data_IF_534971359760
#
_entry.id   IF_534971359760
#
_cell.length_a   1.000
_cell.length_b   1.000
_cell.length_c   1.000
_cell.angle_alpha   90.00
_cell.angle_beta   90.00
_cell.angle_gamma   90.00
#
_symmetry.space_group_name_H-M   'P 1'
#
loop_
_entity.id
_entity.type
_entity.pdbx_description
1 polymer ?
#
# COMPACT_ATOMS: atom_id res chain seq x y z
N UNK A 1 6.06 -18.14 -14.01
CA UNK A 1 6.42 -16.91 -12.72
C UNK A 1 8.18 -16.44 -12.95
N UNK A 2 7.96 -14.72 -13.35
CA UNK A 2 9.20 -14.14 -12.92
C UNK A 2 9.83 -13.95 -11.93
N UNK A 3 11.13 -13.82 -11.94
CA UNK A 3 11.87 -13.72 -10.32
C UNK A 3 11.61 -12.36 -9.10
N UNK A 4 10.47 -11.29 -10.02
CA UNK A 4 10.10 -10.50 -9.40
C UNK A 4 8.66 -11.04 -8.67
N UNK A 5 7.79 -12.09 -9.32
CA UNK A 5 6.80 -12.59 -8.51
C UNK A 5 7.25 -13.33 -8.12
N UNK A 6 9.08 -14.46 -7.67
CA UNK A 6 8.60 -15.24 -6.90
C UNK A 6 9.42 -14.20 -5.51
N UNK A 7 10.25 -12.88 -5.89
CA UNK A 7 10.80 -12.29 -5.00
C UNK A 7 9.34 -11.76 -3.83
N UNK A 8 8.01 -11.24 -4.41
CA UNK A 8 7.08 -10.61 -3.66
C UNK A 8 5.96 -11.76 -2.88
N UNK A 9 6.90 -13.37 -3.09
CA UNK A 9 6.30 -14.54 -2.39
C UNK A 9 6.60 -14.73 -1.36
N UNK A 10 8.49 -13.79 -1.24
CA UNK A 10 9.27 -14.67 -0.78
C UNK A 10 8.88 -13.93 1.10
N UNK A 11 9.63 -15.04 1.98
CA UNK A 11 9.68 -14.80 3.41
C UNK A 11 10.32 -12.96 3.72
N UNK A 12 11.35 -12.95 2.76
CA UNK A 12 12.28 -11.55 2.92
C UNK A 12 11.25 -10.22 2.89
N UNK A 13 10.39 -10.58 1.63
CA UNK A 13 9.36 -9.50 0.95
C UNK A 13 8.13 -9.37 2.34
N UNK A 14 7.74 -10.45 2.83
CA UNK A 14 6.95 -10.15 4.39
C UNK A 14 7.87 -9.99 4.83
N UNK A 15 8.67 -9.79 5.49
CA UNK A 15 9.31 -9.16 6.59
C UNK A 15 9.14 -7.56 6.25
N UNK A 16 9.75 -7.31 4.83
CA UNK A 16 9.63 -5.98 4.74
C UNK A 16 7.90 -4.88 4.76
N UNK A 17 7.01 -5.83 3.76
CA UNK A 17 5.65 -5.33 3.99
C UNK A 17 5.13 -5.38 5.71
N UNK A 18 6.03 -6.14 6.46
CA UNK A 18 5.38 -5.87 8.44
C UNK A 18 6.17 -5.04 8.72
N UNK A 19 7.12 -4.70 8.11
CA UNK A 19 8.01 -3.82 8.71
C UNK A 19 7.55 -2.13 8.42
N UNK A 20 6.91 -1.92 6.87
CA UNK A 20 6.29 -0.71 6.75
C UNK A 20 4.66 -0.62 7.39
N UNK A 21 4.22 -1.56 7.09
CA UNK A 21 3.23 -1.68 8.08
C UNK A 21 2.90 -1.56 9.42
N UNK A 22 3.63 -1.51 9.92
CA UNK A 22 4.09 -1.14 11.28
C UNK A 22 4.40 0.14 11.47
N UNK A 23 5.18 0.89 10.90
CA UNK A 23 5.81 1.73 10.31
C UNK A 23 5.03 3.09 10.01
N UNK A 24 3.96 2.85 9.26
CA UNK A 24 2.74 3.48 8.85
C UNK A 24 1.38 3.16 10.18
N UNK A 25 1.71 2.77 10.82
CA UNK A 25 0.70 2.15 11.99
C UNK A 25 -0.60 1.30 11.34
N UNK A 26 -0.65 0.31 10.22
CA UNK A 26 -1.53 0.54 9.59
C UNK A 26 -2.09 1.30 8.49
N UNK A 27 -2.25 2.17 8.75
CA UNK A 27 -2.73 3.42 7.81
C UNK A 27 -2.09 3.54 6.49
N UNK A 28 -3.11 4.09 5.86
CA UNK A 28 -3.03 4.61 4.21
C UNK A 28 -1.75 6.17 4.29
N UNK A 29 -0.71 5.97 4.30
CA UNK A 29 0.03 7.16 3.91
C UNK A 29 -0.26 8.26 2.76
N UNK A 30 -1.39 8.28 2.03
CA UNK A 30 -2.00 8.75 1.21
C UNK A 30 -3.21 9.65 1.83
N UNK A 31 -4.12 8.79 2.44
CA UNK A 31 -5.25 9.21 2.64
C UNK A 31 -6.09 8.58 3.89
N UNK A 32 -4.64 8.58 4.96
CA UNK A 32 -5.04 8.33 6.30
C UNK A 32 -6.49 7.24 6.22
N UNK A 33 -6.75 6.11 5.75
CA UNK A 33 -7.69 5.21 5.62
C UNK A 33 -6.94 4.10 6.63
N UNK A 34 -7.60 3.03 7.42
CA UNK A 34 -7.34 2.78 8.44
C UNK A 34 -7.86 1.19 7.82
N UNK A 35 -7.47 0.32 6.98
CA UNK A 35 -7.81 -0.22 5.80
C UNK A 35 -6.44 -1.29 5.61
N UNK A 36 -5.38 -0.89 5.53
CA UNK A 36 -3.77 -1.45 5.34
C UNK A 36 -3.38 -2.77 6.14
N UNK A 37 -3.71 -3.62 6.01
CA UNK A 37 -3.40 -4.92 7.24
C UNK A 37 -1.94 -5.86 6.43
N UNK A 38 -1.39 -6.28 7.15
CA UNK A 38 -0.48 -7.36 6.90
C UNK A 38 -0.69 -8.20 5.91
N UNK A 39 -1.55 -8.73 5.88
CA UNK A 39 -2.29 -9.94 5.05
C UNK A 39 -3.20 -10.31 3.78
N UNK A 40 -3.23 -8.44 3.46
CA UNK A 40 -3.67 -7.95 2.08
C UNK A 40 -2.76 -7.60 1.61
N UNK A 41 -2.46 -8.39 0.35
CA UNK A 41 -1.77 -8.47 -0.39
C UNK A 41 -0.99 -6.97 -1.26
N UNK A 42 -1.66 -6.43 -1.22
CA UNK A 42 -1.86 -5.06 -2.36
C UNK A 42 -1.71 -3.46 -1.84
N UNK A 43 -0.78 -3.52 -0.36
CA UNK A 43 -0.86 -2.14 -0.13
C UNK A 43 0.70 -1.45 -0.31
N UNK A 44 1.68 -2.02 -1.10
CA UNK A 44 2.61 -1.84 -1.02
C UNK A 44 3.06 -1.11 -2.85
N UNK A 45 3.19 0.30 -3.03
CA UNK A 45 3.12 0.93 -4.15
C UNK A 45 4.58 1.09 -3.65
N UNK A 46 5.48 0.79 -5.10
CA UNK A 46 6.86 1.16 -5.33
C UNK A 46 6.39 2.32 -6.08
N UNK A 47 7.53 2.80 -5.34
CA UNK A 47 7.29 4.99 -5.94
C UNK A 47 8.78 5.05 -6.82
N UNK A 48 9.49 4.08 -6.38
CA UNK A 48 10.57 4.02 -7.70
C UNK A 48 10.90 2.49 -7.70
N UNK A 49 11.81 2.17 -8.53
CA UNK A 49 11.96 0.43 -9.11
C UNK A 49 13.50 0.66 -8.54
N UNK A 50 14.45 1.18 -8.64
CA UNK A 50 16.06 1.56 -8.88
C UNK A 50 16.48 0.77 -7.94
N UNK A 51 15.67 -0.07 -6.64
CA UNK A 51 16.56 -0.80 -5.54
C UNK A 51 15.88 -2.06 -5.12
N UNK A 52 14.88 -2.77 -6.31
CA UNK A 52 14.32 -3.45 -6.74
C UNK A 52 14.94 -4.87 -5.95
N UNK A 53 14.61 -5.93 -5.45
CA UNK A 53 15.55 -6.87 -4.37
C UNK A 53 16.65 -6.29 -2.94
N UNK A 54 16.54 -4.88 -3.07
CA UNK A 54 17.07 -4.36 -1.82
C UNK A 54 15.92 -3.33 -0.75
N UNK A 55 14.98 -3.58 -1.39
CA UNK A 55 14.02 -2.53 -0.38
C UNK A 55 14.15 -2.14 1.31
N UNK A 56 14.41 -3.06 1.90
CA UNK A 56 14.70 -3.30 3.32
C UNK A 56 15.55 -1.99 3.71
N UNK A 57 16.44 -2.00 2.94
CA UNK A 57 17.64 -0.54 2.65
C UNK A 57 17.04 1.06 2.67
N UNK A 58 15.96 0.70 1.74
CA UNK A 58 15.09 1.84 0.89
C UNK A 58 13.48 1.34 1.12
N UNK A 59 13.38 2.08 2.33
CA UNK A 59 11.84 1.91 2.54
C UNK A 59 11.03 2.88 2.77
N UNK A 60 11.87 3.94 1.85
CA UNK A 60 11.14 5.36 1.47
C UNK A 60 10.87 5.16 -0.17
N UNK A 61 11.17 4.03 -0.91
CA UNK A 61 10.94 3.20 -2.05
C UNK A 61 9.51 2.82 -2.34
N UNK A 62 8.78 2.86 -1.09
CA UNK A 62 7.62 1.83 -0.77
C UNK A 62 6.23 3.28 -0.11
N UNK A 63 5.45 3.24 -0.21
CA UNK A 63 4.35 3.49 0.31
C UNK A 63 3.30 2.72 0.63
N UNK A 64 2.42 2.56 1.55
CA UNK A 64 1.84 1.85 2.36
C UNK A 64 0.28 2.53 1.47
N UNK A 65 -0.74 1.92 0.96
CA UNK A 65 -1.43 2.57 0.86
C UNK A 65 -2.59 1.38 0.64
N UNK A 66 -4.45 1.93 0.80
CA UNK A 66 -4.88 1.32 0.60
C UNK A 66 -5.39 1.06 -0.88
N UNK A 67 -6.04 -0.77 -0.98
CA UNK A 67 -6.68 -0.71 -2.70
C UNK A 67 -6.72 0.53 -3.11
N UNK A 68 -7.67 1.21 -3.09
CA UNK A 68 -8.16 2.21 -3.73
C UNK A 68 -7.02 3.11 -4.02
N UNK A 69 -6.35 3.66 -3.13
CA UNK A 69 -5.10 4.38 -3.73
C UNK A 69 -4.33 3.63 -4.21
N UNK A 70 -4.09 2.75 -4.31
CA UNK A 70 -3.15 1.22 -5.39
C UNK A 70 -3.48 2.03 -6.46
N UNK A 71 -4.78 1.50 -6.87
CA UNK A 71 -5.84 2.03 -7.82
C UNK A 71 -5.82 3.00 -8.63
N UNK A 72 -5.64 3.84 -8.15
CA UNK A 72 -5.21 5.30 -8.28
C UNK A 72 -4.66 5.85 -9.08
N UNK A 73 -3.14 5.54 -8.15
CA UNK A 73 -2.08 5.58 -8.58
C UNK A 73 -1.20 4.99 -9.57
N UNK A 74 -2.00 3.51 -10.29
CA UNK A 74 -1.61 2.95 -10.90
C UNK A 74 -2.84 3.01 -12.38
N UNK A 75 -3.68 4.50 -12.32
CA UNK A 75 -3.84 4.85 -13.02
C UNK A 75 -5.36 3.89 -13.60
N UNK A 76 -5.58 2.71 -12.34
CA UNK A 76 -6.96 2.22 -12.51
C UNK A 76 -8.14 2.59 -12.28
N UNK A 77 -8.11 3.82 -11.58
CA UNK A 77 -8.82 4.05 -11.12
C UNK A 77 -8.88 5.70 -10.97
N UNK A 78 -10.32 6.26 -11.35
CA UNK A 78 -10.28 7.81 -11.61
C UNK A 78 -10.17 8.76 -10.47
N UNK A 79 -11.35 8.30 -9.61
CA UNK A 79 -11.34 9.37 -8.74
C UNK A 79 -10.03 9.20 -7.32
N UNK A 80 -9.85 9.85 -7.08
CA UNK A 80 -8.89 10.27 -5.54
C UNK A 80 -9.61 10.15 -4.54
N UNK A 81 -9.00 8.77 -4.07
CA UNK A 81 -9.82 8.62 -2.79
C UNK A 81 -8.79 9.56 -1.47
N UNK A 82 -7.79 10.28 -1.64
CA UNK A 82 -7.59 11.39 -0.62
C UNK A 82 -8.37 12.28 -1.10
N UNK A 83 -8.86 12.52 -2.40
CA UNK A 83 -10.19 13.81 -2.29
C UNK A 83 -11.63 13.51 -1.81
N UNK A 84 -11.94 13.06 -0.35
CA UNK A 84 -13.20 12.76 -0.17
C UNK A 84 -14.05 13.48 0.04
N UNK A 85 -15.30 13.47 -0.29
CA UNK A 85 -16.24 14.71 0.10
C UNK A 85 -17.04 13.94 1.61
N UNK A 86 -17.50 14.80 2.12
CA UNK A 86 -18.40 14.44 3.16
C UNK A 86 -19.11 13.25 3.24
N UNK A 87 -19.94 12.96 2.05
CA UNK A 87 -20.47 11.63 1.49
C UNK A 87 -19.97 10.78 1.82
N UNK A 88 -18.40 11.11 1.36
CA UNK A 88 -18.01 9.67 1.49
C UNK A 88 -17.01 9.03 2.95
N UNK A 89 -16.90 10.13 3.16
CA UNK A 89 -16.25 9.61 4.69
C UNK A 89 -17.94 8.75 5.14
N UNK A 90 -18.47 9.59 5.47
CA UNK A 90 -19.80 8.66 6.06
C UNK A 90 -20.20 7.34 5.40
N UNK A 91 -19.79 7.07 3.98
CA UNK A 91 -20.18 5.89 3.72
C UNK A 91 -18.72 4.97 4.73
N UNK A 92 -17.46 5.46 4.22
CA UNK A 92 -16.19 4.38 4.74
C UNK A 92 -16.48 4.38 6.18
N UNK A 93 -17.09 5.44 7.04
CA UNK A 93 -17.24 5.16 9.14
C UNK A 93 -18.60 3.75 8.53
N UNK A 94 -19.50 3.67 7.56
CA UNK A 94 -20.52 2.94 8.15
C UNK A 94 -20.45 1.29 7.46
N UNK A 95 -19.03 1.14 7.09
CA UNK A 95 -19.07 -0.29 6.67
C UNK A 95 -18.48 -1.03 7.83
N UNK A 96 -19.07 -1.47 8.85
CA UNK A 96 -19.12 -2.01 9.53
C UNK A 96 -20.29 -3.28 9.48
#
# INVERSE_FOLDING_TARGET
MSKYEDYLGSDEWRAIRRAKVQQAAGRCERCSANDCQEDRGDHMHHLTYAHIYDEANHMDDLMLVCKECHEYLHGRRLEDPANMTFADILRRMNRL
#
